data_IF_147977348550
#
_entry.id   IF_147977348550
#
_cell.length_a   1.000
_cell.length_b   1.000
_cell.length_c   1.000
_cell.angle_alpha   90.00
_cell.angle_beta   90.00
_cell.angle_gamma   90.00
#
_symmetry.space_group_name_H-M   'P 1'
#
loop_
_entity.id
_entity.type
_entity.pdbx_description
1 polymer ?
#
# COMPACT_ATOMS: atom_id res chain seq x y z
N UNK A 1 6.03 2.18 13.15
CA UNK A 1 6.26 0.91 12.49
C UNK A 1 4.71 0.68 12.04
N UNK A 2 4.81 0.12 10.77
CA UNK A 2 3.20 -0.16 10.14
C UNK A 2 3.31 -1.49 9.80
N UNK A 3 2.16 -1.96 9.57
CA UNK A 3 2.14 -3.26 8.95
C UNK A 3 1.05 -2.78 7.36
N UNK A 4 2.15 -3.44 6.09
CA UNK A 4 1.52 -3.38 5.08
C UNK A 4 1.23 -4.34 4.04
N UNK A 5 0.59 -3.93 3.47
CA UNK A 5 0.13 -4.95 2.50
C UNK A 5 0.45 -4.70 1.12
N UNK A 6 1.49 -5.26 0.14
CA UNK A 6 2.19 -4.81 -1.26
C UNK A 6 1.15 -5.78 -2.29
N UNK A 7 0.42 -4.38 -2.82
CA UNK A 7 -0.38 -5.74 -4.07
C UNK A 7 1.03 -6.27 -5.19
N UNK A 8 0.40 -7.36 -6.57
CA UNK A 8 1.19 -7.82 -6.97
C UNK A 8 2.03 -7.26 -7.74
N UNK A 9 1.42 -6.22 -8.07
CA UNK A 9 2.57 -5.50 -9.35
C UNK A 9 3.85 -4.53 -8.80
N UNK A 10 3.09 -4.25 -7.01
CA UNK A 10 4.33 -3.03 -6.19
C UNK A 10 5.53 -3.89 -6.40
N UNK A 11 6.58 -2.58 -6.85
CA UNK A 11 7.46 -2.51 -6.80
C UNK A 11 8.60 -3.22 -5.84
N UNK A 12 9.60 -3.99 -5.89
CA UNK A 12 9.75 -5.25 -4.79
C UNK A 12 10.87 -4.52 -4.38
N UNK A 13 12.02 -3.80 -5.28
CA UNK A 13 12.72 -2.69 -4.44
C UNK A 13 12.07 -1.71 -3.16
N UNK A 14 10.81 -1.12 -3.45
CA UNK A 14 10.33 -0.13 -2.84
C UNK A 14 9.97 -0.79 -1.57
N UNK A 15 9.43 -2.02 -1.62
CA UNK A 15 9.01 -2.96 -0.38
C UNK A 15 10.15 -3.33 0.51
N UNK A 16 11.41 -3.53 -0.26
CA UNK A 16 12.67 -3.83 0.69
C UNK A 16 13.10 -2.76 1.33
N UNK A 17 13.09 -1.54 0.62
CA UNK A 17 13.26 -0.22 1.49
C UNK A 17 12.48 0.27 2.50
N UNK A 18 11.54 0.10 2.18
CA UNK A 18 9.99 0.26 3.38
C UNK A 18 10.38 -1.03 4.52
N UNK A 19 10.89 -2.05 4.57
CA UNK A 19 11.65 -2.65 5.28
C UNK A 19 12.62 -2.38 6.18
N UNK A 20 13.50 -1.75 5.29
CA UNK A 20 15.01 -1.55 5.65
C UNK A 20 14.45 -0.04 7.10
N UNK A 21 13.63 0.63 6.30
CA UNK A 21 12.65 1.52 7.52
C UNK A 21 12.05 1.41 8.53
N UNK A 22 11.87 0.10 8.99
CA UNK A 22 11.16 -0.27 10.19
C UNK A 22 10.15 -0.70 9.53
N UNK A 23 9.10 -0.72 8.78
CA UNK A 23 7.98 -1.08 8.28
C UNK A 23 7.86 -3.12 8.09
N UNK A 24 6.67 -3.43 8.65
CA UNK A 24 6.10 -5.12 8.47
C UNK A 24 5.83 -4.75 6.99
N UNK A 25 6.28 -5.33 6.00
CA UNK A 25 5.44 -5.37 4.67
C UNK A 25 5.40 -6.47 4.32
N UNK A 26 4.29 -7.20 3.96
CA UNK A 26 3.87 -8.60 3.20
C UNK A 26 3.45 -8.04 2.02
N UNK A 27 3.87 -9.23 1.08
CA UNK A 27 3.42 -8.74 -0.70
C UNK A 27 2.51 -10.16 -0.83
N UNK A 28 1.28 -10.05 -1.90
CA UNK A 28 0.46 -10.91 -2.45
C UNK A 28 1.11 -12.09 -2.82
N UNK A 29 2.41 -11.88 -3.43
CA UNK A 29 3.36 -13.10 -4.06
C UNK A 29 3.79 -14.25 -2.46
N UNK A 30 4.35 -13.30 -0.88
CA UNK A 30 4.47 -13.68 -0.17
C UNK A 30 3.34 -14.53 0.73
N UNK A 31 2.05 -14.01 0.27
CA UNK A 31 0.95 -14.24 1.22
C UNK A 31 0.23 -15.71 0.26
N UNK A 32 1.02 -16.31 -1.06
CA UNK A 32 1.02 -17.08 -1.36
C UNK A 32 -0.49 -16.89 -2.59
N UNK A 33 -0.73 -15.58 -2.68
CA UNK A 33 -2.07 -15.06 -3.03
C UNK A 33 -1.59 -14.75 -4.67
N UNK A 34 -0.51 -14.84 -4.94
CA UNK A 34 0.12 -14.38 -6.40
C UNK A 34 -0.46 -15.26 -7.77
N UNK A 35 -0.78 -14.50 -8.97
CA UNK A 35 -1.49 -14.83 -9.59
C UNK A 35 -2.62 -16.11 -10.12
N UNK A 36 -3.10 -15.17 -9.02
CA UNK A 36 -4.62 -15.16 -9.03
C UNK A 36 -5.79 -14.75 -9.38
N UNK A 37 -5.46 -13.77 -9.63
CA UNK A 37 -5.99 -12.59 -10.60
C UNK A 37 -7.15 -11.82 -9.51
N UNK A 38 -6.89 -12.10 -7.96
CA UNK A 38 -7.60 -11.42 -6.57
C UNK A 38 -8.49 -10.37 -7.00
N UNK A 39 -9.73 -10.27 -6.94
CA UNK A 39 -10.12 -8.83 -6.87
C UNK A 39 -9.41 -8.41 -5.78
N UNK A 40 -10.01 -6.60 -6.26
CA UNK A 40 -9.08 -5.29 -5.40
C UNK A 40 -9.52 -5.20 -4.47
N UNK A 41 -11.12 -6.16 -3.89
CA UNK A 41 -11.98 -5.91 -2.85
C UNK A 41 -11.68 -7.36 -1.84
N UNK A 42 -10.92 -7.95 -2.68
CA UNK A 42 -10.21 -9.38 -1.64
C UNK A 42 -8.71 -8.84 -1.44
N UNK A 43 -8.00 -8.20 -1.71
CA UNK A 43 -6.81 -7.65 -1.33
C UNK A 43 -6.88 -7.01 -0.79
N UNK A 44 -7.74 -5.61 -0.16
CA UNK A 44 -8.30 -4.96 0.31
C UNK A 44 -8.68 -5.76 2.18
N UNK A 45 -9.37 -6.82 1.92
CA UNK A 45 -10.40 -7.71 2.74
C UNK A 45 -9.32 -8.17 3.28
N UNK A 46 -8.59 -9.06 2.85
CA UNK A 46 -7.19 -9.66 3.74
C UNK A 46 -6.51 -8.83 4.56
N UNK A 47 -5.85 -7.41 3.73
CA UNK A 47 -5.33 -6.42 4.28
C UNK A 47 -5.77 -6.26 5.61
N UNK A 48 -7.12 -5.82 5.79
CA UNK A 48 -8.17 -5.05 6.64
C UNK A 48 -7.83 -6.46 7.79
N UNK A 49 -8.02 -7.53 7.56
CA UNK A 49 -8.63 -8.60 8.49
C UNK A 49 -7.17 -9.47 8.93
N UNK A 50 -5.92 -9.13 8.40
CA UNK A 50 -4.52 -8.84 8.80
C UNK A 50 -4.33 -7.82 9.73
N UNK A 51 -4.69 -6.49 9.53
CA UNK A 51 -4.58 -5.10 10.64
C UNK A 51 -3.55 -4.44 9.57
N UNK A 52 -3.60 -4.49 8.22
CA UNK A 52 -2.99 -4.24 7.35
C UNK A 52 -3.49 -2.84 6.71
N UNK A 53 -2.69 -2.11 6.16
CA UNK A 53 -2.76 -1.01 5.10
C UNK A 53 -2.29 -1.39 3.97
N UNK A 54 -3.14 -1.61 2.72
CA UNK A 54 -2.96 -2.07 1.33
C UNK A 54 -1.84 -0.72 0.68
N UNK A 55 -1.12 -1.09 0.50
CA UNK A 55 0.46 -0.47 -0.81
C UNK A 55 -0.01 -0.84 -2.62
N UNK A 56 -0.82 0.09 -3.11
CA UNK A 56 -0.88 -0.32 -4.56
C UNK A 56 -0.88 1.13 -5.31
N UNK A 57 -0.42 0.05 -6.90
CA UNK A 57 -0.16 1.37 -7.60
C UNK A 57 -1.31 1.07 -8.73
N UNK A 58 -2.37 0.77 -8.20
CA UNK A 58 -3.81 0.61 -8.71
C UNK A 58 -4.96 1.99 -7.72
N UNK A 59 -4.33 2.89 -8.27
CA UNK A 59 -5.08 4.10 -7.85
C UNK A 59 -6.95 3.82 -7.94
N UNK A 60 -7.34 3.71 -9.39
CA UNK A 60 -8.79 4.10 -9.75
C UNK A 60 -9.65 3.12 -8.89
N UNK A 61 -9.42 2.02 -8.68
CA UNK A 61 -10.39 0.86 -7.99
C UNK A 61 -10.10 1.00 -6.76
N UNK A 62 -9.32 1.46 -6.27
CA UNK A 62 -8.81 1.49 -4.68
C UNK A 62 -9.72 3.02 -4.31
N UNK A 63 -9.62 3.96 -5.19
CA UNK A 63 -10.31 5.07 -4.78
C UNK A 63 -11.69 4.61 -4.70
N UNK A 64 -11.90 3.97 -5.75
CA UNK A 64 -13.66 3.54 -5.70
C UNK A 64 -13.79 2.69 -4.49
N UNK A 65 -13.42 1.38 -4.01
CA UNK A 65 -13.31 0.90 -2.78
C UNK A 65 -13.11 1.72 -1.32
N UNK A 66 -12.29 2.44 -1.32
CA UNK A 66 -12.44 3.40 -0.25
C UNK A 66 -13.67 4.27 -0.45
N UNK A 67 -14.14 4.62 -1.20
CA UNK A 67 -15.57 5.28 -1.18
C UNK A 67 -17.30 4.18 -0.46
N UNK A 68 -16.76 3.40 -1.35
CA UNK A 68 -17.70 1.97 -1.19
C UNK A 68 -17.65 1.61 0.56
N UNK A 69 -16.31 1.28 1.02
CA UNK A 69 -16.04 0.39 1.75
C UNK A 69 -15.49 1.50 2.95
N UNK A 70 -16.18 1.89 4.03
CA UNK A 70 -15.64 1.69 5.45
C UNK A 70 -14.96 0.66 6.54
N UNK A 71 -14.02 1.05 7.58
CA UNK A 71 -13.53 0.25 8.26
C UNK A 71 -12.64 -0.80 7.68
N UNK A 72 -11.31 0.00 6.57
CA UNK A 72 -10.60 -0.59 6.05
C UNK A 72 -9.70 -0.46 6.45
N UNK A 73 -7.92 -1.23 6.94
CA UNK A 73 -6.98 -0.99 7.01
C UNK A 73 -6.45 0.00 7.16
N UNK A 74 -6.47 0.17 5.98
CA UNK A 74 -5.90 1.74 4.87
C UNK A 74 -5.72 1.82 3.55
N UNK A 75 -5.58 2.41 3.27
CA UNK A 75 -5.40 2.70 1.24
C UNK A 75 -4.01 3.20 1.15
N UNK A 76 -2.81 2.83 1.10
CA UNK A 76 -1.58 3.87 0.22
C UNK A 76 -1.78 4.24 -1.24
N UNK A 77 -2.23 4.65 -2.11
CA UNK A 77 -2.21 4.79 -3.28
C UNK A 77 -0.82 5.63 -4.22
N UNK A 78 0.04 4.80 -4.33
CA UNK A 78 1.19 5.69 -4.80
C UNK A 78 1.01 5.81 -6.90
N UNK A 79 1.26 6.69 -6.87
CA UNK A 79 2.35 6.95 -8.05
C UNK A 79 3.25 6.35 -8.64
N UNK A 80 3.43 5.87 -9.47
CA UNK A 80 4.34 5.13 -10.03
C UNK A 80 5.84 6.19 -10.29
N UNK A 81 6.72 5.76 -9.99
CA UNK A 81 8.30 6.45 -10.02
C UNK A 81 9.68 5.62 -10.15
N UNK A 82 9.95 5.86 -11.28
CA UNK A 82 11.61 5.20 -11.70
C UNK A 82 12.29 5.27 -10.68
N UNK A 83 12.33 6.16 -9.95
CA UNK A 83 13.16 6.74 -8.84
C UNK A 83 12.72 5.60 -7.18
N UNK A 84 13.03 4.67 -7.12
CA UNK A 84 12.89 3.60 -5.80
C UNK A 84 12.55 4.27 -4.55
N UNK A 85 14.10 4.64 -4.57
CA UNK A 85 14.23 5.35 -2.98
C UNK A 85 13.57 6.62 -2.58
N UNK A 86 13.16 7.27 -4.00
CA UNK A 86 13.04 8.60 -3.60
C UNK A 86 10.92 8.26 -3.71
N UNK A 87 10.51 6.93 -4.15
CA UNK A 87 8.86 6.83 -3.91
C UNK A 87 9.29 6.21 -2.48
N UNK A 88 10.09 5.37 -2.10
CA UNK A 88 9.82 4.27 -0.55
C UNK A 88 10.18 5.48 0.56
N UNK A 89 10.99 6.64 0.31
CA UNK A 89 10.92 7.90 1.37
C UNK A 89 9.61 8.58 1.51
N UNK A 90 9.20 8.78 0.21
CA UNK A 90 7.55 9.98 -0.19
C UNK A 90 6.79 8.56 0.84
N UNK A 91 6.20 7.60 0.67
CA UNK A 91 5.40 6.50 1.26
C UNK A 91 5.92 6.35 2.72
N UNK A 92 7.57 6.43 3.15
CA UNK A 92 7.67 6.58 4.69
C UNK A 92 7.10 7.79 5.01
N UNK A 93 7.46 8.85 4.70
CA UNK A 93 6.72 10.07 5.30
C UNK A 93 5.83 10.55 5.83
N UNK A 94 4.93 9.73 4.59
CA UNK A 94 3.29 10.11 4.20
C UNK A 94 2.74 9.33 5.54
N UNK A 95 3.35 7.71 5.88
CA UNK A 95 2.59 7.04 7.08
C UNK A 95 3.05 7.48 8.11
N UNK A 96 4.35 8.45 8.44
CA UNK A 96 5.08 8.98 9.23
C UNK A 96 4.05 9.73 9.63
N UNK A 97 3.52 10.65 9.33
CA UNK A 97 2.75 11.87 9.44
C UNK A 97 0.89 11.82 9.42
N UNK A 98 0.84 9.82 9.72
CA UNK A 98 -0.70 9.85 10.09
C UNK A 98 -0.48 8.91 11.50
N UNK A 99 -1.40 9.68 12.77
CA UNK A 99 -1.33 9.13 13.88
C UNK A 99 -2.19 7.16 13.78
N UNK A 100 -2.91 7.51 12.59
CA UNK A 100 -3.91 6.15 12.37
C UNK A 100 -4.12 6.29 10.70
N UNK A 101 -3.54 4.46 10.04
CA UNK A 101 -4.07 4.55 8.89
C UNK A 101 -5.36 3.75 8.58
N UNK A 102 -5.73 3.23 9.54
CA UNK A 102 -7.63 2.62 9.41
C UNK A 102 -8.55 3.68 8.97
N UNK A 103 -8.63 3.03 7.79
CA UNK A 103 -10.10 3.93 7.11
C UNK A 103 -9.61 5.36 6.40
N UNK A 104 -8.21 5.38 6.34
CA UNK A 104 -7.54 6.25 5.80
C UNK A 104 -7.00 6.07 3.97
N UNK A 105 -7.00 6.98 3.49
CA UNK A 105 -6.97 7.00 1.82
C UNK A 105 -5.87 7.78 1.58
N UNK A 106 -4.54 7.36 1.85
CA UNK A 106 -3.12 8.53 1.67
C UNK A 106 -2.52 8.16 0.45
N UNK A 107 -2.65 9.25 -0.57
CA UNK A 107 -1.86 9.68 -1.88
C UNK A 107 -0.61 9.86 -1.65
N UNK A 108 0.30 9.10 -2.53
CA UNK A 108 1.32 9.42 -2.47
C UNK A 108 1.95 9.70 -4.17
N UNK A 109 1.79 10.96 -4.00
CA UNK A 109 2.39 11.46 -5.54
C UNK A 109 3.75 11.78 -6.10
N UNK A 110 4.23 11.48 -7.36
CA UNK A 110 5.10 11.85 -8.07
C UNK A 110 5.42 13.23 -7.81
N UNK A 111 6.56 14.29 -7.29
CA UNK A 111 7.04 15.40 -7.68
C UNK A 111 7.07 15.67 -9.22
N UNK A 112 6.32 16.89 -9.19
CA UNK A 112 6.57 17.69 -10.70
C UNK A 112 7.65 18.40 -10.42
N UNK A 113 8.21 18.23 -11.53
CA UNK A 113 9.47 18.60 -11.80
C UNK A 113 8.67 20.17 -12.34
#
# INVERSE_FOLDING_TARGET
MVRLYADEQFPRRVVELLRTFGHDVLTVQEAGLANQKIPDLEVLAFATQNERAVLTLNRVDFFRLHRTLSNHGGIIACKDDFDRERMANRINDAISAQETLTDQLIRVKRPQH
#
